data_IF_558145705333
#
_entry.id   IF_558145705333
#
_cell.length_a   1.000
_cell.length_b   1.000
_cell.length_c   1.000
_cell.angle_alpha   90.00
_cell.angle_beta   90.00
_cell.angle_gamma   90.00
#
_symmetry.space_group_name_H-M   'P 1'
#
loop_
_entity.id
_entity.type
_entity.pdbx_description
1 polymer ?
#
# COMPACT_ATOMS: atom_id res chain seq x y z
N UNK A 1 -2.66 -11.71 -11.28
CA UNK A 1 -1.30 -12.20 -10.93
C UNK A 1 -0.82 -11.56 -9.64
N UNK A 2 0.35 -11.99 -9.15
CA UNK A 2 0.93 -11.41 -7.96
C UNK A 2 1.23 -9.94 -8.17
N UNK A 3 1.67 -9.61 -9.39
CA UNK A 3 2.00 -8.24 -9.74
C UNK A 3 0.78 -7.31 -9.61
N UNK A 4 -0.39 -7.85 -9.94
CA UNK A 4 -1.63 -7.07 -9.82
C UNK A 4 -1.93 -6.79 -8.36
N UNK A 5 -1.70 -7.79 -7.52
CA UNK A 5 -1.94 -7.67 -6.10
C UNK A 5 -0.87 -6.81 -5.44
N UNK A 6 0.38 -7.05 -5.83
CA UNK A 6 1.50 -6.26 -5.36
C UNK A 6 1.24 -4.78 -5.55
N UNK A 7 0.53 -4.47 -6.63
CA UNK A 7 0.20 -3.09 -6.96
C UNK A 7 -0.62 -2.45 -5.85
N UNK A 8 -1.76 -3.05 -5.52
CA UNK A 8 -2.63 -2.49 -4.50
C UNK A 8 -2.04 -2.67 -3.11
N UNK A 9 -1.31 -3.76 -2.90
CA UNK A 9 -0.76 -4.07 -1.61
C UNK A 9 0.11 -2.94 -1.09
N UNK A 10 1.08 -2.52 -1.88
CA UNK A 10 1.97 -1.45 -1.50
C UNK A 10 1.24 -0.11 -1.51
N UNK A 11 0.24 -0.02 -2.37
CA UNK A 11 -0.57 1.20 -2.50
C UNK A 11 -1.26 1.49 -1.16
N UNK A 12 -2.03 0.52 -0.67
CA UNK A 12 -2.72 0.65 0.60
C UNK A 12 -1.73 0.66 1.76
N UNK A 13 -0.61 -0.02 1.57
CA UNK A 13 0.43 -0.10 2.58
C UNK A 13 0.95 1.29 2.94
N UNK A 14 1.33 2.06 1.93
CA UNK A 14 1.88 3.38 2.15
C UNK A 14 0.84 4.33 2.74
N UNK A 15 -0.42 4.12 2.37
CA UNK A 15 -1.48 5.00 2.82
C UNK A 15 -1.59 5.01 4.33
N UNK A 16 -1.58 3.83 4.94
CA UNK A 16 -1.72 3.76 6.40
C UNK A 16 -0.39 4.10 7.07
N UNK A 17 0.72 3.77 6.41
CA UNK A 17 2.04 4.02 6.96
C UNK A 17 2.32 5.50 7.06
N UNK A 18 1.92 6.23 6.02
CA UNK A 18 2.07 7.67 6.02
C UNK A 18 1.06 8.32 6.95
N UNK A 19 -0.07 7.65 7.14
CA UNK A 19 -1.10 8.11 8.03
C UNK A 19 -0.63 8.04 9.49
N UNK A 20 0.31 7.15 9.76
CA UNK A 20 0.91 7.03 11.10
C UNK A 20 1.55 8.36 11.52
N UNK A 21 2.05 9.09 10.53
CA UNK A 21 2.73 10.35 10.79
C UNK A 21 1.80 11.53 10.58
N UNK A 22 0.59 11.26 10.10
CA UNK A 22 -0.38 12.32 9.84
C UNK A 22 -1.60 12.16 10.73
#
# INVERSE_FOLDING_TARGET
TDEDVKKWREERKKMWLLKISN
#
